data_IF_870041545445
#
_entry.id   IF_870041545445
#
_cell.length_a   1.000
_cell.length_b   1.000
_cell.length_c   1.000
_cell.angle_alpha   90.00
_cell.angle_beta   90.00
_cell.angle_gamma   90.00
#
_symmetry.space_group_name_H-M   'P 1'
#
loop_
_entity.id
_entity.type
_entity.pdbx_description
1 polymer ?
#
# COMPACT_ATOMS: atom_id res chain seq x y z
N UNK A 1 -53.56 9.57 -31.63
CA UNK A 1 -52.69 10.66 -30.72
C UNK A 1 -52.44 10.21 -29.70
N UNK A 2 -51.93 9.63 -29.26
CA UNK A 2 -51.46 8.90 -27.29
C UNK A 2 -51.10 9.46 -26.66
N UNK A 3 -51.54 10.38 -25.88
CA UNK A 3 -50.95 11.41 -24.71
C UNK A 3 -49.88 10.57 -23.57
N UNK A 4 -49.08 10.75 -24.26
CA UNK A 4 -47.98 10.52 -22.96
C UNK A 4 -48.55 11.16 -21.59
N UNK A 5 -48.49 10.01 -20.65
CA UNK A 5 -48.86 10.80 -19.40
C UNK A 5 -47.94 11.34 -18.60
N UNK A 6 -47.85 12.71 -18.19
CA UNK A 6 -46.89 13.36 -17.78
C UNK A 6 -46.70 13.17 -16.26
N UNK A 7 -46.87 11.95 -15.62
CA UNK A 7 -46.64 11.91 -14.63
C UNK A 7 -45.57 10.48 -14.43
N UNK A 8 -44.98 9.58 -16.21
CA UNK A 8 -44.50 9.16 -15.97
C UNK A 8 -42.91 9.86 -16.63
N UNK A 9 -43.07 11.07 -17.20
CA UNK A 9 -41.73 12.08 -17.04
C UNK A 9 -41.05 12.53 -16.05
N UNK A 10 -41.55 12.67 -14.84
CA UNK A 10 -41.62 13.21 -13.51
C UNK A 10 -40.66 11.97 -12.48
N UNK A 11 -41.00 10.44 -12.97
CA UNK A 11 -40.54 9.61 -12.42
C UNK A 11 -38.99 9.03 -12.92
N UNK A 12 -39.22 9.49 -14.07
CA UNK A 12 -37.42 8.90 -15.20
C UNK A 12 -36.38 10.00 -14.70
N UNK A 13 -36.95 11.43 -14.67
CA UNK A 13 -35.48 12.36 -14.28
C UNK A 13 -35.27 12.08 -12.94
N UNK A 14 -35.80 11.76 -12.39
CA UNK A 14 -35.52 11.62 -10.51
C UNK A 14 -34.88 10.42 -10.22
N UNK A 15 -35.29 9.22 -10.79
CA UNK A 15 -34.04 8.01 -10.92
C UNK A 15 -32.73 8.42 -11.48
N UNK A 16 -32.74 8.98 -12.91
CA UNK A 16 -31.30 9.84 -13.14
C UNK A 16 -30.73 10.07 -12.31
N UNK A 17 -31.25 11.04 -11.68
CA UNK A 17 -30.08 11.87 -10.84
C UNK A 17 -29.96 11.57 -9.51
N UNK A 18 -30.26 10.64 -8.72
CA UNK A 18 -30.04 9.80 -7.81
C UNK A 18 -29.01 9.00 -8.22
N UNK A 19 -29.37 8.24 -9.87
CA UNK A 19 -27.97 7.31 -9.86
C UNK A 19 -26.64 7.75 -10.43
N UNK A 20 -26.69 8.88 -10.90
CA UNK A 20 -25.42 10.03 -11.34
C UNK A 20 -24.78 10.52 -10.18
N UNK A 21 -25.66 10.90 -8.89
CA UNK A 21 -25.06 11.19 -7.83
C UNK A 21 -24.16 9.78 -6.78
N UNK A 22 -25.12 9.12 -7.25
CA UNK A 22 -24.27 7.84 -6.25
C UNK A 22 -23.06 7.20 -7.32
N UNK A 23 -23.14 7.29 -8.53
CA UNK A 23 -22.12 6.58 -9.32
C UNK A 23 -20.54 7.73 -8.82
N UNK A 24 -21.08 9.59 -8.95
CA UNK A 24 -20.20 10.44 -8.81
C UNK A 24 -19.40 10.64 -6.99
N UNK A 25 -20.80 10.41 -6.06
CA UNK A 25 -19.96 9.64 -5.01
C UNK A 25 -19.13 8.53 -4.47
N UNK A 26 -19.64 7.04 -5.30
CA UNK A 26 -18.35 6.61 -5.95
C UNK A 26 -17.02 6.64 -6.30
N UNK A 27 -17.11 7.62 -7.50
CA UNK A 27 -16.04 7.89 -7.73
C UNK A 27 -14.98 9.15 -7.21
N UNK A 28 -15.46 9.50 -5.99
CA UNK A 28 -14.91 10.94 -5.22
C UNK A 28 -14.07 10.15 -4.41
N UNK A 29 -14.81 8.78 -3.48
CA UNK A 29 -14.46 8.28 -2.40
C UNK A 29 -13.79 7.15 -2.76
N UNK A 30 -13.00 6.84 -3.64
CA UNK A 30 -11.99 5.80 -4.12
C UNK A 30 -10.07 6.51 -2.97
N UNK A 31 -10.30 5.71 -2.19
CA UNK A 31 -8.69 5.68 -1.46
C UNK A 31 -7.33 5.78 -2.07
N UNK A 32 -7.01 6.34 -2.25
CA UNK A 32 -5.70 6.68 -2.69
C UNK A 32 -4.74 5.20 -1.89
N UNK A 33 -3.74 4.28 -2.45
CA UNK A 33 -3.25 3.53 -2.30
C UNK A 33 -2.02 3.35 -1.51
N UNK A 34 -1.73 3.44 -0.41
CA UNK A 34 -0.06 3.68 -0.18
C UNK A 34 0.91 4.11 -1.09
N UNK A 35 1.54 3.09 -1.78
CA UNK A 35 1.89 4.27 -2.83
C UNK A 35 1.81 4.99 -3.57
N UNK A 36 0.53 4.97 -3.98
CA UNK A 36 0.05 6.24 -4.53
C UNK A 36 0.51 7.42 -3.83
N UNK A 37 0.25 6.97 -2.67
CA UNK A 37 0.69 8.18 -1.61
C UNK A 37 2.10 8.48 -1.28
N UNK A 38 2.76 7.17 -1.67
CA UNK A 38 4.29 8.25 -1.51
C UNK A 38 4.46 8.82 -2.72
N UNK A 39 3.86 8.19 -4.41
CA UNK A 39 4.18 8.91 -5.53
C UNK A 39 3.91 10.25 -5.55
N UNK A 40 3.04 10.55 -4.73
CA UNK A 40 2.31 12.10 -4.41
C UNK A 40 3.38 12.85 -3.71
N UNK A 41 4.08 12.13 -2.66
CA UNK A 41 5.20 12.83 -1.66
C UNK A 41 5.87 13.06 -1.53
N UNK A 42 7.07 11.63 -2.81
CA UNK A 42 7.97 11.59 -2.89
C UNK A 42 8.58 11.92 -4.33
N UNK A 43 8.57 13.64 -4.91
CA UNK A 43 9.08 13.88 -5.63
C UNK A 43 9.92 14.02 -6.73
N UNK A 44 10.95 14.03 -5.32
CA UNK A 44 12.52 13.97 -6.20
C UNK A 44 13.22 12.97 -4.63
N UNK A 45 14.71 12.61 -4.84
CA UNK A 45 15.27 11.66 -3.83
C UNK A 45 15.61 13.15 -2.66
N UNK A 46 15.54 14.21 -2.71
CA UNK A 46 16.13 14.78 -1.28
C UNK A 46 14.76 14.46 -0.55
N UNK A 47 13.35 15.28 -1.27
CA UNK A 47 11.95 15.06 -0.57
C UNK A 47 11.74 13.66 -0.22
N UNK A 48 12.09 12.55 -0.73
CA UNK A 48 11.96 11.14 -0.63
C UNK A 48 12.58 11.49 0.33
N UNK A 49 13.51 11.43 0.91
CA UNK A 49 14.83 11.36 2.10
C UNK A 49 13.85 11.92 2.98
N UNK A 50 13.60 13.33 3.12
CA UNK A 50 13.26 13.67 4.33
C UNK A 50 11.82 13.65 4.39
N UNK A 51 10.88 12.78 3.52
CA UNK A 51 9.68 11.97 3.82
C UNK A 51 9.73 11.02 4.81
N UNK A 52 11.13 9.96 4.25
CA UNK A 52 11.35 8.81 5.61
C UNK A 52 11.44 9.30 6.44
N UNK A 53 12.43 10.26 6.71
CA UNK A 53 12.50 10.97 8.40
C UNK A 53 11.26 11.15 8.95
N UNK A 54 10.51 12.10 8.15
CA UNK A 54 9.30 12.40 8.51
C UNK A 54 8.24 11.32 9.36
N UNK A 55 8.05 10.61 8.31
CA UNK A 55 7.13 9.10 8.62
C UNK A 55 7.82 8.43 9.89
N UNK A 56 9.14 8.40 9.86
CA UNK A 56 9.97 7.54 11.01
C UNK A 56 9.72 8.57 12.14
N UNK A 57 9.58 9.67 12.18
CA UNK A 57 9.75 10.12 13.71
C UNK A 57 8.17 10.21 13.86
N UNK A 58 6.98 10.42 13.38
CA UNK A 58 5.62 9.74 13.53
C UNK A 58 5.60 8.50 13.96
N UNK A 59 6.07 7.68 14.09
CA UNK A 59 6.50 6.24 14.00
C UNK A 59 5.98 5.07 12.92
N UNK A 60 5.72 6.14 11.52
CA UNK A 60 5.13 4.94 10.44
C UNK A 60 6.22 4.79 9.81
N UNK A 61 6.45 3.37 10.34
CA UNK A 61 7.45 2.60 9.51
C UNK A 61 6.66 1.80 7.98
N UNK A 62 7.56 2.11 7.04
CA UNK A 62 7.27 1.63 6.08
C UNK A 62 8.15 1.24 5.03
N UNK A 63 8.55 0.26 4.00
CA UNK A 63 9.31 -0.28 3.29
C UNK A 63 8.57 -0.46 1.97
N UNK A 64 9.28 0.09 1.07
CA UNK A 64 8.85 -0.30 -0.61
C UNK A 64 9.78 -1.72 -1.03
N UNK A 65 8.74 -2.55 -1.21
CA UNK A 65 9.58 -3.81 -2.15
C UNK A 65 8.62 -3.66 -3.71
N UNK A 66 10.08 -3.79 -4.57
CA UNK A 66 9.86 -4.34 -5.66
C UNK A 66 9.50 -5.40 -6.28
N UNK A 67 9.25 -5.77 -7.36
CA UNK A 67 8.83 -7.12 -8.08
C UNK A 67 8.16 -7.84 -7.73
N UNK A 68 7.85 -9.10 -8.21
CA UNK A 68 7.18 -10.43 -8.65
C UNK A 68 7.55 -10.57 -6.92
N UNK A 69 5.84 -11.80 -6.42
CA UNK A 69 5.79 -12.33 -5.24
C UNK A 69 6.58 -13.48 -5.20
N UNK A 70 7.35 -13.85 -3.98
CA UNK A 70 7.97 -15.31 -4.17
C UNK A 70 6.53 -15.89 -4.17
N UNK A 71 6.22 -16.84 -5.41
CA UNK A 71 4.83 -17.28 -5.04
C UNK A 71 5.02 -18.87 -5.03
N UNK A 72 6.13 -19.48 -4.39
CA UNK A 72 6.63 -20.41 -3.67
C UNK A 72 5.35 -20.99 -2.91
N UNK A 73 4.67 -21.75 -3.95
CA UNK A 73 3.11 -22.10 -3.08
C UNK A 73 2.46 -22.81 -2.14
N UNK A 74 3.84 -22.79 -0.92
CA UNK A 74 3.69 -23.40 0.38
C UNK A 74 4.11 -22.62 1.10
N UNK A 75 4.51 -21.45 0.78
CA UNK A 75 4.42 -20.51 1.84
C UNK A 75 3.77 -19.80 2.67
N UNK A 76 3.14 -20.02 3.78
CA UNK A 76 2.02 -19.80 4.50
C UNK A 76 2.61 -18.09 5.49
N UNK A 77 3.62 -18.07 5.72
CA UNK A 77 4.05 -16.77 6.44
C UNK A 77 5.65 -16.31 5.70
N UNK A 78 5.00 -15.02 5.05
CA UNK A 78 5.92 -14.19 4.66
C UNK A 78 7.06 -13.39 5.51
N UNK A 79 7.61 -12.90 4.95
CA UNK A 79 8.83 -12.29 5.41
C UNK A 79 7.91 -10.94 5.96
N UNK A 80 7.66 -10.57 5.37
CA UNK A 80 6.72 -9.09 5.50
C UNK A 80 5.86 -9.16 6.17
N UNK A 81 4.85 -10.26 7.01
CA UNK A 81 4.06 -10.68 8.18
C UNK A 81 4.96 -10.39 9.75
N UNK A 82 5.88 -11.09 9.55
CA UNK A 82 7.24 -11.02 10.50
C UNK A 82 7.41 -9.48 10.61
N UNK A 83 7.66 -8.97 10.06
CA UNK A 83 7.71 -7.10 9.56
C UNK A 83 6.88 -6.24 10.28
N UNK A 84 5.87 -6.40 10.09
CA UNK A 84 4.35 -6.23 10.12
C UNK A 84 3.84 -6.10 12.05
N UNK A 85 4.61 -7.34 12.28
CA UNK A 85 4.11 -8.10 13.40
C UNK A 85 4.71 -7.98 14.86
N UNK A 86 6.06 -8.05 14.52
CA UNK A 86 7.23 -7.68 15.69
C UNK A 86 8.06 -6.55 15.54
N UNK A 87 7.92 -5.85 14.04
CA UNK A 87 8.39 -4.46 14.29
C UNK A 87 7.94 -3.76 13.32
N UNK A 88 6.28 -3.57 14.05
CA UNK A 88 5.32 -2.74 13.23
C UNK A 88 5.76 -1.93 11.84
N UNK A 89 6.29 -2.69 10.76
CA UNK A 89 6.95 -2.09 9.71
C UNK A 89 5.83 -2.35 8.00
N UNK A 90 5.29 -1.72 7.83
CA UNK A 90 4.62 -1.95 6.71
C UNK A 90 4.87 -2.34 5.32
N UNK A 91 5.30 -3.86 4.96
CA UNK A 91 5.71 -3.05 3.38
C UNK A 91 4.63 -2.94 2.19
N UNK A 92 5.27 -2.08 1.85
CA UNK A 92 4.20 -1.44 0.87
C UNK A 92 4.99 -2.72 -0.64
N UNK A 93 4.17 -2.69 -1.49
CA UNK A 93 3.93 -3.26 -2.74
C UNK A 93 4.27 -2.11 -4.10
N UNK A 94 5.72 -1.89 -4.64
CA UNK A 94 5.31 -1.00 -5.88
C UNK A 94 4.69 -2.12 -6.44
N UNK A 95 3.75 -1.31 -7.69
CA UNK A 95 2.89 -1.70 -8.39
C UNK A 95 4.21 -2.12 -10.05
N UNK A 96 4.27 -3.35 -10.13
CA UNK A 96 5.37 -3.71 -11.28
C UNK A 96 6.80 -3.96 -10.66
N UNK A 97 7.33 -4.33 -11.93
CA UNK A 97 8.88 -4.51 -11.71
C UNK A 97 9.47 -3.21 -11.83
N UNK A 98 9.07 -1.78 -12.07
CA UNK A 98 9.70 -0.51 -12.37
C UNK A 98 9.90 -0.07 -11.31
N UNK A 99 11.24 0.24 -10.33
CA UNK A 99 11.21 1.13 -9.61
C UNK A 99 11.22 3.03 -9.55
N UNK A 100 10.60 3.61 -8.91
CA UNK A 100 10.84 4.66 -8.86
C UNK A 100 11.72 6.24 -8.04
N UNK A 101 13.04 6.67 -8.56
CA UNK A 101 14.22 6.50 -7.82
C UNK A 101 13.92 7.31 -6.81
N UNK A 102 12.79 8.24 -6.24
CA UNK A 102 12.19 9.14 -5.28
C UNK A 102 12.11 8.11 -3.98
N UNK A 103 10.64 7.50 -4.54
CA UNK A 103 10.92 6.09 -3.49
C UNK A 103 11.66 5.31 -3.70
N UNK A 104 12.62 5.08 -4.19
CA UNK A 104 13.96 4.25 -4.00
C UNK A 104 15.18 4.90 -2.69
N UNK A 105 15.23 5.97 -2.90
CA UNK A 105 15.63 6.70 -1.63
C UNK A 105 14.77 6.93 -0.33
N UNK A 106 13.29 7.20 -0.61
CA UNK A 106 13.03 7.17 0.85
C UNK A 106 12.73 5.67 1.12
N UNK A 107 13.07 4.78 0.58
CA UNK A 107 13.44 3.56 1.33
C UNK A 107 14.45 2.94 1.94
N UNK A 108 15.24 3.59 0.99
CA UNK A 108 16.94 3.43 1.56
C UNK A 108 17.06 4.19 2.67
N UNK A 109 16.46 5.21 2.81
CA UNK A 109 16.81 6.42 3.86
C UNK A 109 16.07 5.58 4.98
N UNK A 110 14.52 4.68 4.81
CA UNK A 110 13.78 4.20 6.20
C UNK A 110 14.73 3.01 6.45
N UNK A 111 15.25 2.22 5.89
CA UNK A 111 15.72 1.05 5.34
C UNK A 111 16.84 1.92 7.00
N UNK A 112 18.01 2.81 6.84
CA UNK A 112 18.89 3.22 7.68
C UNK A 112 18.32 3.88 9.16
N UNK A 113 16.93 4.36 9.22
CA UNK A 113 16.80 4.53 10.43
C UNK A 113 15.88 3.40 10.79
N UNK A 114 15.38 2.56 10.76
CA UNK A 114 14.81 1.37 11.04
C UNK A 114 16.49 0.49 11.25
N UNK A 115 17.35 0.57 10.72
CA UNK A 115 18.73 -0.65 11.26
C UNK A 115 19.11 -0.12 12.35
N UNK A 116 19.06 1.75 12.40
CA UNK A 116 19.40 2.33 14.09
C UNK A 116 18.46 1.85 15.01
N UNK A 117 17.34 1.55 15.11
CA UNK A 117 16.25 1.46 15.53
C UNK A 117 16.05 0.32 16.29
N UNK A 118 16.13 -0.89 15.17
CA UNK A 118 16.08 -2.25 15.25
C UNK A 118 17.32 -3.23 15.63
N UNK A 119 18.49 -2.80 15.28
CA UNK A 119 19.66 -3.38 14.88
C UNK A 119 19.29 -3.79 13.38
N UNK A 120 20.65 -3.60 12.69
CA UNK A 120 21.22 -3.88 11.53
C UNK A 120 20.49 -5.35 10.20
N UNK A 121 20.41 -6.37 11.34
CA UNK A 121 19.48 -7.47 10.82
C UNK A 121 17.81 -7.96 11.01
N UNK A 122 17.55 -6.90 11.54
CA UNK A 122 16.10 -7.10 11.52
C UNK A 122 15.25 -8.26 10.28
N UNK A 123 15.58 -7.44 8.93
CA UNK A 123 15.44 -8.00 7.71
C UNK A 123 15.94 -9.37 7.77
N UNK A 124 16.38 -9.50 7.89
CA UNK A 124 17.51 -10.85 8.21
C UNK A 124 16.84 -12.85 9.22
N UNK A 125 16.69 -11.35 10.15
CA UNK A 125 16.15 -12.04 11.38
C UNK A 125 14.35 -12.35 10.67
N UNK A 126 13.62 -11.20 10.26
CA UNK A 126 12.26 -11.31 9.81
C UNK A 126 12.34 -12.81 8.55
N UNK A 127 13.17 -12.85 7.90
CA UNK A 127 13.15 -13.63 6.55
C UNK A 127 13.26 -15.34 7.74
N UNK A 128 14.22 -16.08 8.52
CA UNK A 128 14.74 -16.58 9.21
C UNK A 128 13.44 -16.98 10.02
N UNK A 129 13.21 -16.33 10.69
CA UNK A 129 11.69 -16.52 11.70
C UNK A 129 10.41 -17.18 10.43
N UNK A 130 10.34 -16.47 9.51
CA UNK A 130 9.32 -16.96 8.32
C UNK A 130 9.73 -18.36 8.07
N UNK A 131 10.83 -18.86 7.76
CA UNK A 131 11.16 -19.85 7.53
C UNK A 131 11.22 -21.04 7.96
N UNK A 132 11.30 -20.26 9.64
CA UNK A 132 11.19 -21.47 10.27
C UNK A 132 9.88 -21.71 10.65
N UNK A 133 9.33 -21.10 10.91
CA UNK A 133 7.35 -20.99 11.30
C UNK A 133 6.96 -21.73 9.86
N UNK A 134 6.95 -21.45 8.93
CA UNK A 134 6.81 -22.78 7.81
C UNK A 134 7.82 -24.08 7.40
N UNK A 135 8.50 -24.13 8.07
CA UNK A 135 8.54 -25.55 8.13
C UNK A 135 7.96 -26.45 9.02
N UNK A 136 7.87 -25.15 10.60
CA UNK A 136 7.18 -26.46 11.62
C UNK A 136 5.45 -26.44 10.60
N UNK A 137 4.64 -25.31 10.16
CA UNK A 137 3.24 -25.61 9.62
C UNK A 137 3.44 -26.88 8.53
N UNK A 138 4.63 -27.37 7.58
CA UNK A 138 4.43 -27.91 7.17
C UNK A 138 4.58 -29.58 7.32
N UNK A 139 4.52 -29.67 8.89
CA UNK A 139 4.52 -31.09 9.40
C UNK A 139 3.28 -31.34 10.53
#
# INVERSE_FOLDING_TARGET
MKLINSNSILSIGSTIILTASILIYWFLFIPLTPIQVLYLKCTNCTIGKEQAITDFKKGTYQIVTWGLPDTRYDTIVYPSDILESDYKIKTIRGNNCVSYYAIDCYTIKMYQLLSVKYGNDFVGASHRKAYQLNNVLKH
#
